data_IF_532436674235
#
_entry.id   IF_532436674235
#
_cell.length_a   1.000
_cell.length_b   1.000
_cell.length_c   1.000
_cell.angle_alpha   90.00
_cell.angle_beta   90.00
_cell.angle_gamma   90.00
#
_symmetry.space_group_name_H-M   'P 1'
#
loop_
_entity.id
_entity.type
_entity.pdbx_description
1 polymer ?
#
# COMPACT_ATOMS: atom_id res chain seq x y z
N UNK A 1 -15.09 20.70 2.67
CA UNK A 1 -14.39 18.66 2.84
C UNK A 1 -13.41 19.29 1.37
N UNK A 2 -12.18 19.11 1.82
CA UNK A 2 -11.13 19.51 0.40
C UNK A 2 -11.23 18.52 -0.61
N UNK A 3 -11.40 19.17 -1.90
CA UNK A 3 -11.17 18.13 -2.87
C UNK A 3 -10.04 17.38 -2.92
N UNK A 4 -9.19 16.30 -2.72
CA UNK A 4 -8.27 15.62 -2.71
C UNK A 4 -7.68 16.18 -3.67
N UNK A 5 -6.89 17.11 -4.27
CA UNK A 5 -6.35 17.07 -5.41
C UNK A 5 -5.81 15.89 -6.14
N UNK A 6 -5.91 14.80 -6.54
CA UNK A 6 -5.67 14.02 -7.24
C UNK A 6 -4.81 14.46 -8.07
N UNK A 7 -3.16 14.08 -7.98
CA UNK A 7 -2.80 14.34 -9.39
C UNK A 7 -3.32 13.76 -10.21
N UNK A 8 -3.41 14.52 -11.57
CA UNK A 8 -4.25 14.47 -12.65
C UNK A 8 -3.62 13.04 -13.75
N UNK A 9 -2.47 12.73 -13.19
CA UNK A 9 -1.94 11.46 -13.33
C UNK A 9 -2.47 10.07 -12.62
N UNK A 10 -2.53 10.30 -11.32
CA UNK A 10 -3.04 9.02 -10.85
C UNK A 10 -4.74 8.87 -11.49
N UNK A 11 -4.95 9.77 -11.76
CA UNK A 11 -6.96 9.93 -12.36
C UNK A 11 -6.81 9.13 -13.76
N UNK A 12 -5.59 9.56 -14.56
CA UNK A 12 -5.67 8.68 -15.55
C UNK A 12 -5.18 7.11 -15.52
N UNK A 13 -4.14 7.39 -14.47
CA UNK A 13 -4.14 5.81 -14.30
C UNK A 13 -5.06 4.59 -13.89
N UNK A 14 -5.84 5.19 -13.27
CA UNK A 14 -7.09 4.75 -12.41
C UNK A 14 -8.00 4.53 -13.59
N UNK A 15 -8.28 5.28 -14.75
CA UNK A 15 -9.28 5.15 -15.51
C UNK A 15 -8.48 4.25 -16.56
N UNK A 16 -7.40 3.63 -16.89
CA UNK A 16 -6.56 2.77 -17.74
C UNK A 16 -6.91 1.43 -16.77
N UNK A 17 -6.70 1.22 -15.66
CA UNK A 17 -6.80 0.47 -14.75
C UNK A 17 -7.82 -0.62 -14.95
N UNK A 18 -9.11 0.50 -14.77
CA UNK A 18 -10.59 0.09 -15.15
C UNK A 18 -10.59 -0.70 -16.46
N UNK A 19 -10.17 -0.41 -17.74
CA UNK A 19 -10.07 -0.74 -19.05
C UNK A 19 -9.19 -2.37 -18.42
N UNK A 20 -8.61 -2.14 -17.58
CA UNK A 20 -8.01 -3.94 -17.65
C UNK A 20 -8.06 -4.38 -16.78
N UNK A 21 -9.27 -4.21 -15.85
CA UNK A 21 -9.49 -4.83 -14.58
C UNK A 21 -8.48 -5.12 -13.26
N UNK A 22 -7.64 -3.61 -13.47
CA UNK A 22 -6.80 -4.07 -12.06
C UNK A 22 -6.87 -2.68 -11.50
N UNK A 23 -7.54 -2.17 -11.05
CA UNK A 23 -7.99 -0.74 -10.33
C UNK A 23 -7.74 -1.13 -9.16
N UNK A 24 -7.88 -1.76 -8.47
CA UNK A 24 -7.08 -2.77 -6.83
C UNK A 24 -5.88 -1.86 -7.11
N UNK A 25 -5.09 -3.08 -7.80
CA UNK A 25 -3.43 -2.91 -7.99
C UNK A 25 -2.66 -1.56 -7.86
N UNK A 26 -3.57 -1.04 -8.79
CA UNK A 26 -3.01 0.26 -9.77
C UNK A 26 -3.41 1.24 -8.47
N UNK A 27 -4.62 1.47 -7.76
CA UNK A 27 -4.67 2.15 -6.72
C UNK A 27 -4.08 1.71 -5.06
N UNK A 28 -3.61 0.37 -5.01
CA UNK A 28 -2.47 0.15 -4.03
C UNK A 28 -1.22 1.42 -4.21
N UNK A 29 -0.62 0.62 -5.75
CA UNK A 29 0.61 1.48 -5.70
C UNK A 29 0.62 2.87 -6.09
N UNK A 30 -0.44 3.39 -6.38
CA UNK A 30 -0.87 5.13 -6.46
C UNK A 30 -0.53 5.54 -5.26
N UNK A 31 -1.08 5.18 -4.19
CA UNK A 31 -1.03 5.24 -2.47
C UNK A 31 0.33 5.03 -1.85
N UNK A 32 0.70 3.76 -2.46
CA UNK A 32 2.04 3.49 -1.64
C UNK A 32 2.91 4.80 -2.28
N UNK A 33 3.01 5.07 -3.47
CA UNK A 33 3.60 6.25 -4.27
C UNK A 33 3.61 7.53 -3.69
N UNK A 34 2.57 7.77 -2.77
CA UNK A 34 2.17 9.26 -2.37
C UNK A 34 2.32 8.85 -1.19
N UNK A 35 3.08 8.27 -0.39
CA UNK A 35 3.87 8.73 0.62
C UNK A 35 5.21 7.91 1.04
N UNK A 36 5.22 8.33 2.39
CA UNK A 36 6.89 7.66 2.61
C UNK A 36 6.83 6.02 2.79
N UNK A 37 7.72 5.38 2.27
CA UNK A 37 7.65 4.06 2.59
C UNK A 37 7.65 3.46 3.72
N UNK A 38 6.56 2.58 4.36
CA UNK A 38 6.62 1.96 5.30
C UNK A 38 7.61 0.83 5.70
N UNK A 39 8.46 0.90 4.99
CA UNK A 39 9.99 -0.29 5.69
C UNK A 39 11.08 0.56 6.01
N UNK A 40 11.12 -0.04 7.48
CA UNK A 40 12.28 1.07 7.89
C UNK A 40 14.10 0.05 7.71
N UNK A 41 14.34 0.81 7.97
CA UNK A 41 16.37 0.06 8.05
C UNK A 41 17.18 0.98 8.89
N UNK A 42 16.76 0.58 10.05
CA UNK A 42 17.52 1.23 11.57
C UNK A 42 19.13 0.99 10.82
N UNK A 43 20.35 2.01 11.02
CA UNK A 43 21.36 1.87 10.78
C UNK A 43 22.49 0.13 11.55
N UNK A 44 21.52 -0.15 13.24
CA UNK A 44 22.46 -1.19 13.51
C UNK A 44 21.28 -2.41 13.40
N UNK A 45 20.17 -2.03 13.14
CA UNK A 45 19.57 -3.69 12.43
C UNK A 45 18.92 -3.83 10.93
N UNK A 46 20.32 -3.41 10.31
CA UNK A 46 19.63 -2.74 8.95
C UNK A 46 20.21 -4.41 7.85
N UNK A 47 20.91 -5.46 8.32
CA UNK A 47 20.54 -6.82 7.77
C UNK A 47 19.04 -7.31 8.25
N UNK A 48 19.18 -7.32 9.26
CA UNK A 48 18.06 -8.13 9.76
C UNK A 48 16.76 -7.39 9.34
N UNK A 49 16.24 -6.13 9.34
CA UNK A 49 15.27 -5.11 8.63
C UNK A 49 15.71 -5.89 6.80
N UNK A 50 16.76 -6.28 6.21
CA UNK A 50 16.39 -6.05 4.74
C UNK A 50 16.49 -7.73 4.43
N UNK A 51 16.73 -8.44 5.55
CA UNK A 51 16.18 -10.03 5.42
C UNK A 51 14.76 -10.18 5.56
N UNK A 52 14.20 -9.18 6.38
CA UNK A 52 12.34 -9.29 6.93
C UNK A 52 11.72 -8.89 5.57
N UNK A 53 12.47 -7.86 5.26
CA UNK A 53 11.62 -7.28 3.35
C UNK A 53 11.97 -8.00 2.47
N UNK A 54 12.75 -8.85 2.45
CA UNK A 54 13.28 -9.57 1.13
C UNK A 54 12.22 -10.42 0.91
N UNK A 55 11.62 -10.90 1.88
CA UNK A 55 9.95 -11.77 1.22
C UNK A 55 9.20 -11.11 0.66
N UNK A 56 9.11 -9.72 0.39
CA UNK A 56 8.76 -8.72 -0.31
C UNK A 56 8.82 -8.92 -2.03
N UNK A 57 9.82 -9.02 -1.99
CA UNK A 57 11.06 -8.76 -3.38
C UNK A 57 10.34 -9.77 -4.71
N UNK A 58 9.63 -9.11 -5.81
CA UNK A 58 9.86 -9.58 -6.78
C UNK A 58 10.70 -9.43 -7.86
N UNK A 59 11.60 -10.01 -8.07
CA UNK A 59 12.20 -10.02 -9.65
C UNK A 59 11.95 -9.16 -10.93
N UNK A 60 12.78 -8.18 -10.50
CA UNK A 60 12.11 -6.80 -11.68
C UNK A 60 10.73 -5.82 -11.66
N UNK A 61 10.63 -6.06 -10.44
CA UNK A 61 9.43 -5.30 -10.11
C UNK A 61 9.15 -4.62 -8.53
N UNK A 62 9.62 -3.38 -8.47
CA UNK A 62 9.59 -2.72 -7.38
C UNK A 62 7.88 -2.66 -7.07
N UNK A 63 7.05 -2.09 -8.14
CA UNK A 63 5.34 -1.95 -7.88
C UNK A 63 4.70 -3.23 -7.68
N UNK A 64 5.30 -4.80 -8.01
CA UNK A 64 4.64 -5.85 -7.59
C UNK A 64 5.29 -6.18 -6.00
N UNK A 65 6.16 -5.80 -5.47
CA UNK A 65 7.17 -6.07 -4.24
C UNK A 65 6.02 -5.28 -3.33
N UNK A 66 5.06 -4.06 -3.66
CA UNK A 66 4.78 -3.18 -3.09
C UNK A 66 3.35 -3.50 -2.81
N UNK A 67 2.70 -4.32 -3.79
CA UNK A 67 1.18 -5.10 -3.91
C UNK A 67 1.71 -6.92 -2.85
N UNK A 68 2.73 -7.22 -3.02
CA UNK A 68 2.82 -8.34 -2.21
C UNK A 68 3.23 -7.79 -0.51
N UNK A 69 3.60 -6.77 -0.04
CA UNK A 69 3.83 -6.29 1.08
C UNK A 69 1.81 -5.97 1.83
N UNK A 70 1.24 -4.68 0.64
CA UNK A 70 -0.12 -4.61 0.98
C UNK A 70 -0.93 -6.08 1.80
N UNK A 71 -0.78 -7.11 0.40
CA UNK A 71 -2.00 -8.50 0.67
C UNK A 71 -1.48 -8.89 1.98
N UNK A 72 0.35 -9.05 2.21
CA UNK A 72 0.56 -9.42 3.75
C UNK A 72 0.16 -8.69 4.84
N UNK A 73 -0.26 -7.66 4.55
CA UNK A 73 -0.56 -6.04 5.64
C UNK A 73 -1.49 -6.70 6.03
N UNK A 74 -2.72 -6.58 5.12
CA UNK A 74 -4.10 -7.24 4.85
C UNK A 74 -4.42 -8.12 5.33
N UNK A 75 -3.67 -9.13 5.35
CA UNK A 75 -4.40 -10.90 5.51
C UNK A 75 -3.88 -10.93 7.53
N UNK A 76 -2.67 -9.96 7.70
CA UNK A 76 -2.25 -10.47 8.71
C UNK A 76 -3.23 -9.22 9.81
N UNK A 77 -3.63 -8.16 9.35
CA UNK A 77 -4.56 -7.38 10.26
C UNK A 77 -5.83 -7.77 10.35
N UNK A 78 -6.33 -8.89 9.24
CA UNK A 78 -7.27 -9.76 9.57
C UNK A 78 -7.15 -10.87 10.50
N UNK A 79 -6.15 -11.17 10.28
CA UNK A 79 -6.15 -12.25 11.61
C UNK A 79 -5.55 -11.97 12.70
N UNK A 80 -4.71 -10.72 13.36
CA UNK A 80 -4.60 -10.64 14.54
C UNK A 80 -5.57 -9.15 15.13
N UNK A 81 -5.24 -8.97 16.60
CA UNK A 81 -5.63 -7.84 16.81
C UNK A 81 -5.34 -6.70 16.59
N UNK A 82 -5.40 -5.57 16.74
CA UNK A 82 -5.27 -4.30 16.49
C UNK A 82 -3.39 -4.68 17.25
N UNK A 83 -3.37 -4.92 18.68
CA UNK A 83 -2.27 -4.72 19.51
C UNK A 83 -1.43 -5.36 19.16
N UNK A 84 -1.60 -7.20 18.52
CA UNK A 84 -0.81 -8.05 17.84
C UNK A 84 -0.10 -7.49 16.58
N UNK A 85 -0.98 -6.95 15.44
CA UNK A 85 -0.62 -6.25 14.10
C UNK A 85 -0.08 -5.01 14.78
N UNK A 86 0.30 -4.25 15.43
CA UNK A 86 1.29 -3.42 15.62
C UNK A 86 2.30 -3.72 16.28
N UNK A 87 2.74 -4.32 17.02
CA UNK A 87 3.58 -5.62 17.50
C UNK A 87 4.18 -6.60 16.25
N UNK A 88 3.55 -6.61 15.12
CA UNK A 88 3.95 -7.24 14.14
C UNK A 88 4.90 -6.41 13.89
N UNK A 89 4.31 -5.29 12.75
CA UNK A 89 5.00 -4.11 12.23
C UNK A 89 6.35 -3.93 12.93
N UNK A 90 6.15 -3.07 13.92
CA UNK A 90 7.46 -3.37 14.82
C UNK A 90 8.62 -4.18 15.00
N UNK A 91 8.13 -5.72 14.89
CA UNK A 91 8.98 -6.66 14.84
C UNK A 91 9.80 -6.84 13.74
N UNK A 92 8.57 -6.41 12.56
CA UNK A 92 8.75 -6.45 10.93
C UNK A 92 9.78 -5.48 10.15
N UNK A 93 9.95 -4.36 11.51
CA UNK A 93 11.11 -3.23 10.46
C UNK A 93 10.13 -2.68 9.80
N UNK A 94 8.39 -2.35 10.08
CA UNK A 94 7.53 -1.90 9.10
C UNK A 94 7.35 -0.79 9.99
N UNK A 95 6.71 0.62 9.77
CA UNK A 95 6.36 1.89 10.51
C UNK A 95 4.59 1.29 10.47
N UNK A 96 4.32 1.33 11.65
CA UNK A 96 2.57 1.27 11.87
C UNK A 96 2.05 2.33 11.13
N UNK A 97 2.35 3.77 11.57
CA UNK A 97 1.79 5.28 11.12
C UNK A 97 1.54 5.12 9.71
N UNK A 98 3.05 4.52 8.92
CA UNK A 98 3.03 4.97 7.43
C UNK A 98 1.90 3.61 6.87
N UNK A 99 2.20 2.35 7.62
CA UNK A 99 1.15 1.50 7.30
C UNK A 99 -0.26 1.61 7.21
N UNK A 100 -0.86 2.54 8.12
CA UNK A 100 -2.05 3.45 8.33
C UNK A 100 -1.87 4.43 7.59
N UNK A 101 -1.43 5.09 7.14
CA UNK A 101 -1.62 6.26 6.17
C UNK A 101 -2.05 5.80 4.99
N UNK A 102 -0.97 4.85 4.52
CA UNK A 102 -1.02 3.79 3.49
C UNK A 102 -2.47 3.60 3.15
N UNK A 103 -2.77 2.82 4.05
CA UNK A 103 -4.62 2.44 4.48
C UNK A 103 -6.04 3.13 3.63
N UNK A 104 -5.38 4.69 4.79
CA UNK A 104 -6.13 5.08 4.46
C UNK A 104 -6.64 5.60 3.44
N UNK A 105 -5.20 6.47 2.97
CA UNK A 105 -5.09 7.05 1.65
C UNK A 105 -5.60 6.23 0.21
N UNK A 106 -5.19 4.72 0.45
CA UNK A 106 -6.38 3.72 -0.58
C UNK A 106 -7.41 4.19 -0.58
N UNK A 107 -8.03 3.99 0.62
CA UNK A 107 -9.58 3.92 1.03
C UNK A 107 -9.94 5.39 0.33
N UNK A 108 -9.15 6.77 0.88
CA UNK A 108 -9.83 7.98 0.06
C UNK A 108 -9.56 7.61 -1.82
N UNK A 109 -8.77 7.30 -2.45
CA UNK A 109 -8.87 7.06 -3.68
C UNK A 109 -9.52 5.90 -3.93
N UNK A 110 -10.31 5.11 -3.39
CA UNK A 110 -11.12 4.01 -3.64
C UNK A 110 -12.43 5.07 -4.06
N UNK A 111 -12.40 5.54 -3.27
CA UNK A 111 -14.13 6.36 -2.59
C UNK A 111 -13.95 7.57 -3.82
N UNK A 112 -12.93 8.21 -4.26
CA UNK A 112 -12.81 9.51 -4.95
C UNK A 112 -13.32 8.34 -6.45
N UNK A 113 -12.62 7.41 -6.87
CA UNK A 113 -13.12 6.63 -8.24
C UNK A 113 -14.08 6.17 -8.01
N UNK A 114 -14.87 6.07 -7.04
CA UNK A 114 -16.31 5.36 -7.41
C UNK A 114 -17.32 6.70 -7.90
N UNK A 115 -16.87 7.80 -7.07
CA UNK A 115 -17.40 8.75 -7.13
C UNK A 115 -17.51 9.30 -8.86
N UNK A 116 -16.30 8.81 -9.34
CA UNK A 116 -16.12 9.45 -10.88
C UNK A 116 -16.45 7.92 -12.00
N UNK A 117 -16.86 7.17 -11.24
CA UNK A 117 -17.77 5.56 -12.49
C UNK A 117 -16.64 4.78 -12.68
N UNK A 118 -15.23 4.70 -12.05
CA UNK A 118 -14.54 3.83 -12.13
C UNK A 118 -15.10 2.66 -11.28
N UNK A 119 -15.20 1.70 -11.84
CA UNK A 119 -15.24 0.49 -11.24
C UNK A 119 -14.24 -0.71 -10.45
N UNK A 120 -14.41 -0.85 -8.81
CA UNK A 120 -13.42 -1.18 -8.10
C UNK A 120 -13.64 -3.01 -8.26
N UNK A 121 -12.84 -3.18 -9.03
CA UNK A 121 -12.07 -4.69 -9.22
C UNK A 121 -12.15 -5.51 -7.96
N UNK A 122 -13.40 -6.65 -7.39
CA UNK A 122 -12.88 -7.15 -6.27
C UNK A 122 -11.66 -7.84 -5.54
#
# INVERSE_FOLDING_TARGET
>A
LARLPIDPRLGRMMLEADRHGCTREVTVIAAALSIQDPRERPAEHRPAADESHRRFDVPGSDFLSLLKLWDYLRQRQHELSNSQFRKLCRTEYLNYLRVREWQDLFSQLRQVAGQIGIRQGS
#
